data_IF_523254819980
#
_entry.id   IF_523254819980
#
_cell.length_a   1.000
_cell.length_b   1.000
_cell.length_c   1.000
_cell.angle_alpha   90.00
_cell.angle_beta   90.00
_cell.angle_gamma   90.00
#
_symmetry.space_group_name_H-M   'P 1'
#
loop_
_entity.id
_entity.type
_entity.pdbx_description
1 polymer ?
#
# COMPACT_ATOMS: atom_id res chain seq x y z
N UNK A 1 -7.36 -14.95 -19.17
CA UNK A 1 -8.87 -14.77 -18.60
C UNK A 1 -8.19 -14.01 -17.41
N UNK A 2 -9.65 -13.26 -17.33
CA UNK A 2 -9.39 -12.20 -15.92
C UNK A 2 -11.02 -12.16 -15.40
N UNK A 3 -11.50 -11.78 -14.57
CA UNK A 3 -13.00 -11.55 -14.09
C UNK A 3 -13.31 -10.40 -14.63
N UNK A 4 -14.28 -10.31 -15.04
CA UNK A 4 -15.26 -9.28 -15.96
C UNK A 4 -15.37 -8.31 -15.35
N UNK A 5 -15.90 -8.42 -13.53
CA UNK A 5 -15.96 -7.44 -13.04
C UNK A 5 -15.04 -6.40 -12.29
N UNK A 6 -13.25 -7.26 -12.30
CA UNK A 6 -12.30 -6.25 -12.48
C UNK A 6 -12.04 -5.39 -13.75
N UNK A 7 -12.36 -5.63 -14.80
CA UNK A 7 -11.99 -4.83 -16.03
C UNK A 7 -13.29 -3.36 -15.59
N UNK A 8 -13.91 -3.73 -15.28
CA UNK A 8 -15.41 -2.37 -15.29
C UNK A 8 -14.02 -1.28 -14.63
N UNK A 9 -13.19 -1.59 -13.25
CA UNK A 9 -12.68 -0.49 -12.40
C UNK A 9 -11.45 0.07 -13.69
N UNK A 10 -11.49 1.24 -13.21
CA UNK A 10 -10.40 2.22 -14.26
C UNK A 10 -8.98 1.38 -13.76
N UNK A 11 -8.28 1.70 -14.93
CA UNK A 11 -6.70 1.03 -15.21
C UNK A 11 -6.76 -0.36 -15.24
N UNK A 12 -7.69 -0.70 -15.58
CA UNK A 12 -8.04 -2.33 -15.00
C UNK A 12 -8.40 -3.07 -16.52
N UNK A 13 -8.74 -2.01 -17.63
CA UNK A 13 -8.95 -2.60 -18.86
C UNK A 13 -7.81 -3.35 -19.44
N UNK A 14 -6.47 -3.29 -19.17
CA UNK A 14 -5.19 -3.68 -20.12
C UNK A 14 -4.20 -3.90 -18.80
N UNK A 15 -3.17 -4.79 -19.01
CA UNK A 15 -2.06 -4.41 -18.04
C UNK A 15 -1.06 -3.14 -18.17
N UNK A 16 -1.28 -2.81 -19.31
CA UNK A 16 -0.23 -1.44 -20.16
C UNK A 16 -0.06 -0.73 -18.70
N UNK A 17 -0.95 -0.10 -18.23
CA UNK A 17 -1.33 1.38 -17.36
C UNK A 17 -0.18 0.53 -16.01
N UNK A 18 -0.43 -0.59 -15.31
CA UNK A 18 0.36 -0.97 -14.42
C UNK A 18 1.92 -1.08 -14.77
N UNK A 19 1.78 -1.86 -15.66
CA UNK A 19 3.52 -2.31 -16.44
C UNK A 19 4.47 -0.99 -16.53
N UNK A 20 3.72 0.19 -16.81
CA UNK A 20 4.37 1.59 -17.08
C UNK A 20 4.57 2.27 -15.97
N UNK A 21 3.63 2.21 -14.96
CA UNK A 21 3.74 2.97 -13.73
C UNK A 21 4.90 1.73 -12.86
N UNK A 22 4.98 0.66 -12.97
CA UNK A 22 6.17 0.07 -12.29
C UNK A 22 7.52 0.23 -13.01
N UNK A 23 7.37 0.21 -14.23
CA UNK A 23 8.85 0.51 -15.33
C UNK A 23 9.37 1.71 -15.00
N UNK A 24 8.18 2.76 -14.55
CA UNK A 24 8.53 4.51 -14.25
C UNK A 24 8.95 4.10 -12.81
N UNK A 25 8.50 3.56 -11.95
CA UNK A 25 9.04 3.86 -10.42
C UNK A 25 10.26 3.16 -10.60
N UNK A 26 10.33 1.86 -11.09
CA UNK A 26 11.83 1.14 -10.52
C UNK A 26 13.04 2.21 -11.31
N UNK A 27 12.78 3.18 -12.68
CA UNK A 27 13.86 3.92 -13.33
C UNK A 27 13.65 5.13 -12.70
N UNK A 28 12.60 5.89 -11.84
CA UNK A 28 12.74 6.72 -11.37
C UNK A 28 13.71 6.59 -10.09
N UNK A 29 13.96 5.50 -9.32
CA UNK A 29 14.11 5.27 -8.03
C UNK A 29 15.82 5.16 -8.02
N UNK A 30 16.06 3.86 -9.21
CA UNK A 30 17.48 3.49 -9.19
C UNK A 30 17.94 4.33 -10.52
N UNK A 31 17.43 5.35 -11.15
CA UNK A 31 18.56 5.66 -12.69
C UNK A 31 18.40 7.13 -12.17
N UNK A 32 17.13 8.01 -12.47
CA UNK A 32 17.01 9.30 -12.20
C UNK A 32 17.12 10.36 -11.17
N UNK A 33 16.59 9.27 -10.15
CA UNK A 33 16.80 9.81 -8.75
C UNK A 33 17.66 10.18 -8.24
N UNK A 34 18.84 9.43 -7.97
CA UNK A 34 20.50 9.26 -7.58
C UNK A 34 21.09 10.34 -8.87
N UNK A 35 20.59 9.89 -10.12
CA UNK A 35 21.67 11.08 -10.76
C UNK A 35 21.12 12.99 -10.82
N UNK A 36 19.57 12.65 -9.97
CA UNK A 36 19.07 14.16 -10.19
C UNK A 36 19.79 14.67 -8.66
N UNK A 37 19.87 14.05 -7.95
CA UNK A 37 20.79 14.24 -6.43
C UNK A 37 21.89 14.32 -6.20
N UNK A 38 22.40 13.72 -7.08
CA UNK A 38 24.24 13.82 -6.98
C UNK A 38 24.69 15.09 -7.39
N UNK A 39 23.85 16.24 -7.71
CA UNK A 39 24.42 17.85 -7.65
C UNK A 39 23.71 18.61 -7.24
N UNK A 40 22.65 18.39 -6.22
CA UNK A 40 21.44 19.10 -5.91
C UNK A 40 21.58 18.62 -4.09
N UNK A 41 21.80 19.49 -3.30
CA UNK A 41 21.44 19.79 -2.07
C UNK A 41 19.84 18.48 -1.11
N UNK A 42 19.71 18.28 -0.04
CA UNK A 42 18.78 17.15 -0.04
C UNK A 42 17.38 18.34 0.13
N UNK A 43 16.56 17.93 -0.53
CA UNK A 43 15.72 18.76 -0.52
C UNK A 43 14.59 18.82 0.79
N UNK A 44 13.95 20.03 1.50
CA UNK A 44 13.46 20.30 2.82
C UNK A 44 11.86 19.61 2.23
N UNK A 45 12.03 18.55 1.98
CA UNK A 45 10.58 17.87 1.92
C UNK A 45 9.46 17.42 3.20
N UNK A 46 9.68 18.40 4.26
CA UNK A 46 9.32 17.97 5.80
C UNK A 46 7.67 17.72 5.40
N UNK A 47 7.24 18.58 4.93
CA UNK A 47 5.95 19.47 5.02
C UNK A 47 5.34 18.46 3.62
N UNK A 48 5.75 18.15 2.64
CA UNK A 48 5.10 16.89 2.00
C UNK A 48 4.93 15.39 2.86
N UNK A 49 6.23 15.22 2.88
CA UNK A 49 5.91 13.97 3.88
C UNK A 49 5.41 14.09 4.55
N UNK A 50 4.77 14.78 5.57
CA UNK A 50 3.77 15.19 6.43
C UNK A 50 2.49 14.69 5.84
N UNK A 51 2.11 15.47 4.57
CA UNK A 51 1.08 15.52 4.04
C UNK A 51 0.45 14.66 3.57
N UNK A 52 1.84 13.56 2.88
CA UNK A 52 2.04 12.49 2.54
C UNK A 52 1.33 11.00 3.39
N UNK A 53 1.55 10.99 4.74
CA UNK A 53 1.22 10.01 5.65
C UNK A 53 0.27 10.65 6.42
N UNK A 54 -0.38 11.64 6.44
CA UNK A 54 -1.60 12.33 6.96
C UNK A 54 -2.67 11.77 5.78
N UNK A 55 -2.58 11.86 4.52
CA UNK A 55 -3.20 11.42 3.14
C UNK A 55 -3.43 9.20 3.48
N UNK A 56 -2.32 8.92 3.72
CA UNK A 56 -1.97 7.67 4.20
C UNK A 56 -2.65 7.34 5.12
N UNK A 57 -2.63 7.45 6.41
CA UNK A 57 -3.45 7.30 7.62
C UNK A 57 -5.18 7.63 7.33
N UNK A 58 -5.50 8.51 6.29
CA UNK A 58 -7.07 8.78 6.38
C UNK A 58 -7.43 7.59 4.81
N UNK A 59 -6.22 7.57 4.09
CA UNK A 59 -6.63 6.27 2.74
C UNK A 59 -7.19 5.11 3.85
N UNK A 60 -6.29 4.55 4.95
CA UNK A 60 -5.93 3.44 5.43
C UNK A 60 -7.24 3.17 6.21
N UNK A 61 -7.51 4.25 6.66
CA UNK A 61 -8.80 4.55 8.09
C UNK A 61 -10.53 4.05 6.92
N UNK A 62 -9.79 4.94 6.11
CA UNK A 62 -11.43 4.38 5.13
C UNK A 62 -11.62 3.40 4.56
N UNK A 63 -10.99 2.41 4.10
CA UNK A 63 -10.89 1.16 3.72
C UNK A 63 -10.75 0.49 4.65
N UNK A 64 -10.11 0.82 5.85
CA UNK A 64 -10.54 -0.21 7.04
C UNK A 64 -11.98 -0.14 7.66
N UNK A 65 -12.57 1.21 7.62
CA UNK A 65 -13.87 1.16 8.35
C UNK A 65 -14.21 0.32 7.09
N UNK A 66 -14.72 0.26 5.66
CA UNK A 66 -14.99 0.02 5.31
C UNK A 66 -15.21 -1.67 5.27
N UNK A 67 -14.03 -2.41 5.75
CA UNK A 67 -13.75 -3.46 6.15
C UNK A 67 -14.35 -4.25 7.30
N UNK A 68 -14.38 -3.24 8.20
CA UNK A 68 -14.85 -3.64 9.25
C UNK A 68 -16.48 -4.19 8.91
N UNK A 69 -17.01 -3.32 8.16
CA UNK A 69 -18.55 -3.31 7.68
C UNK A 69 -18.54 -5.03 6.88
N UNK A 70 -17.44 -5.58 6.02
CA UNK A 70 -17.51 -6.57 5.81
C UNK A 70 -17.11 -7.86 6.70
N UNK A 71 -16.89 -7.64 7.30
CA UNK A 71 -16.07 -8.83 8.99
C UNK A 71 -17.50 -9.59 8.81
N UNK A 72 -18.39 -9.04 8.99
CA UNK A 72 -19.36 -10.28 9.84
C UNK A 72 -20.02 -10.93 8.13
N UNK A 73 -18.91 -11.11 6.75
CA UNK A 73 -19.96 -12.28 5.49
C UNK A 73 -18.31 -12.51 5.35
N UNK A 74 -17.44 -12.51 6.45
CA UNK A 74 -16.24 -13.73 6.35
C UNK A 74 -16.16 -14.47 6.95
N UNK A 75 -15.38 -15.04 6.71
CA UNK A 75 -14.76 -16.77 8.14
C UNK A 75 -13.54 -16.71 7.64
N UNK A 76 -13.06 -16.90 8.55
CA UNK A 76 -11.80 -16.87 9.12
C UNK A 76 -10.68 -18.35 8.20
N UNK A 77 -11.30 -19.29 8.11
CA UNK A 77 -11.07 -20.66 7.61
C UNK A 77 -11.42 -20.35 6.41
N UNK A 78 -12.50 -20.15 5.59
CA UNK A 78 -12.80 -20.40 4.50
C UNK A 78 -13.84 -19.37 4.07
N UNK A 79 -13.51 -17.99 3.41
CA UNK A 79 -14.10 -17.10 2.66
C UNK A 79 -14.57 -17.69 1.05
N UNK A 80 -15.99 -18.06 0.75
CA UNK A 80 -15.65 -18.26 -0.81
C UNK A 80 -15.57 -17.08 -1.49
N UNK A 81 -15.33 -17.04 -2.81
CA UNK A 81 -15.44 -15.83 -3.81
C UNK A 81 -16.75 -15.84 -4.24
N UNK A 82 -17.06 -14.43 -3.54
CA UNK A 82 -18.22 -14.04 -3.88
C UNK A 82 -18.76 -13.81 -5.64
N UNK A 83 -19.45 -14.50 -6.58
CA UNK A 83 -19.29 -13.57 -7.52
C UNK A 83 -20.19 -13.24 -8.28
N UNK A 84 -20.98 -12.70 -7.42
CA UNK A 84 -22.28 -11.42 -7.81
C UNK A 84 -21.36 -10.23 -8.84
N UNK A 85 -22.29 -9.64 -9.28
CA UNK A 85 -21.98 -8.41 -10.36
C UNK A 85 -21.08 -7.12 -8.88
N UNK A 86 -21.86 -7.09 -7.96
CA UNK A 86 -22.15 -5.80 -7.11
C UNK A 86 -21.34 -6.44 -5.81
N UNK A 87 -20.40 -7.14 -6.02
CA UNK A 87 -20.31 -7.46 -4.36
C UNK A 87 -19.11 -6.46 -4.28
N UNK A 88 -19.25 -6.34 -2.94
CA UNK A 88 -18.61 -5.06 -2.31
C UNK A 88 -16.62 -5.44 -2.24
N UNK A 89 -16.79 -7.06 -1.91
CA UNK A 89 -15.30 -7.34 -2.28
C UNK A 89 -14.27 -7.10 -2.93
N UNK A 90 -14.87 -6.99 -4.34
CA UNK A 90 -14.09 -6.62 -5.30
C UNK A 90 -13.97 -5.07 -5.38
N UNK A 91 -14.61 -4.27 -4.47
CA UNK A 91 -14.42 -2.80 -4.25
C UNK A 91 -13.97 -2.42 -3.57
N UNK A 92 -13.36 -3.33 -2.07
CA UNK A 92 -12.60 -3.34 -1.20
C UNK A 92 -11.20 -3.96 -1.60
N UNK A 93 -11.30 -4.67 -2.58
CA UNK A 93 -9.55 -5.08 -3.04
C UNK A 93 -9.34 -4.33 -4.21
N UNK A 94 -10.07 -3.52 -5.42
CA UNK A 94 -9.70 -2.32 -5.80
C UNK A 94 -9.60 -1.08 -5.14
N UNK A 95 -10.00 -1.02 -3.83
CA UNK A 95 -9.47 0.15 -3.04
C UNK A 95 -7.77 -0.08 -2.61
N UNK A 96 -7.40 -1.11 -2.40
CA UNK A 96 -6.74 -1.67 -1.41
C UNK A 96 -5.94 -1.80 -2.58
N UNK A 97 -5.84 -2.11 -3.67
CA UNK A 97 -5.17 -2.01 -4.84
C UNK A 97 -4.25 -0.56 -5.10
N UNK A 98 -5.27 0.70 -5.50
CA UNK A 98 -4.94 1.66 -5.50
C UNK A 98 -4.03 2.26 -4.02
N UNK A 99 -4.22 1.65 -3.12
CA UNK A 99 -3.72 2.07 -1.82
C UNK A 99 -2.07 1.77 -1.89
N UNK A 100 -1.52 0.52 -2.40
CA UNK A 100 -0.37 -0.21 -3.08
C UNK A 100 0.19 0.76 -3.91
N UNK A 101 -0.41 0.95 -5.22
CA UNK A 101 -0.39 2.00 -6.47
C UNK A 101 0.47 3.14 -5.49
N UNK A 102 -0.29 3.51 -4.64
CA UNK A 102 -0.02 5.00 -3.97
C UNK A 102 1.31 4.69 -2.63
N UNK A 103 1.32 3.76 -2.47
CA UNK A 103 2.56 3.06 -1.49
C UNK A 103 3.51 3.60 -2.21
N UNK A 104 3.47 3.30 -3.36
CA UNK A 104 5.04 3.91 -4.54
C UNK A 104 5.27 5.13 -4.53
N UNK A 105 4.53 5.85 -4.16
CA UNK A 105 4.58 7.69 -3.73
C UNK A 105 5.74 7.93 -2.76
N UNK A 106 6.05 6.78 -1.83
CA UNK A 106 7.16 7.01 -0.99
C UNK A 106 8.22 6.87 -1.13
N UNK A 107 9.04 7.76 -1.30
CA UNK A 107 10.09 8.23 -2.28
C UNK A 107 10.94 9.00 -1.35
N UNK A 108 11.45 9.16 -0.38
CA UNK A 108 11.74 9.51 0.78
C UNK A 108 13.48 8.88 1.01
N UNK A 109 14.06 9.45 -0.39
CA UNK A 109 15.44 8.60 -0.43
C UNK A 109 16.77 8.48 0.45
N UNK A 110 16.49 9.09 1.72
CA UNK A 110 17.33 8.95 2.83
C UNK A 110 17.30 7.68 3.53
N UNK A 111 16.01 6.58 3.20
CA UNK A 111 15.79 5.30 3.39
C UNK A 111 15.45 4.29 2.87
N UNK A 112 15.34 4.25 1.66
CA UNK A 112 15.03 3.82 0.47
C UNK A 112 15.84 2.66 0.17
N UNK A 113 15.71 1.54 0.92
CA UNK A 113 16.21 0.05 0.55
C UNK A 113 15.95 -0.60 -0.49
N UNK A 114 16.88 -1.52 -1.05
CA UNK A 114 16.55 -2.43 -2.42
C UNK A 114 15.38 -2.93 -2.08
N UNK A 115 15.71 -3.35 -0.60
CA UNK A 115 14.41 -4.23 -0.47
C UNK A 115 13.24 -3.87 -0.08
N UNK A 116 13.15 -2.47 0.70
CA UNK A 116 12.20 -1.91 0.44
C UNK A 116 10.79 -1.37 -1.32
N UNK A 117 12.04 -1.21 -1.91
CA UNK A 117 11.33 -0.55 -3.40
C UNK A 117 11.09 -2.21 -3.72
N UNK A 118 11.88 -3.28 -4.00
CA UNK A 118 11.47 -4.60 -4.36
C UNK A 118 9.95 -5.23 -3.69
N UNK A 119 10.03 -5.28 -2.25
CA UNK A 119 8.56 -5.29 -1.76
C UNK A 119 7.56 -4.60 -1.98
N UNK A 120 7.35 -3.17 -2.05
CA UNK A 120 6.42 -2.49 -2.86
C UNK A 120 6.28 -2.58 -3.91
N UNK A 121 6.87 -2.98 -4.91
CA UNK A 121 6.81 -3.13 -6.77
C UNK A 121 5.98 -4.71 -6.43
N UNK A 122 6.44 -5.43 -5.36
CA UNK A 122 6.21 -7.05 -5.27
C UNK A 122 4.65 -7.01 -5.01
N UNK A 123 4.31 -6.41 -3.89
CA UNK A 123 3.06 -5.94 -3.15
C UNK A 123 2.17 -6.06 -4.24
N UNK A 124 2.27 -4.86 -4.79
CA UNK A 124 1.47 -4.05 -5.50
C UNK A 124 1.22 -4.68 -7.24
N UNK A 125 2.06 -5.40 -7.83
CA UNK A 125 1.92 -6.43 -8.66
C UNK A 125 0.93 -7.80 -7.84
N UNK A 126 1.63 -8.21 -6.95
CA UNK A 126 0.45 -9.43 -6.49
C UNK A 126 -0.58 -8.97 -6.17
N UNK A 127 -1.24 -8.08 -5.81
CA UNK A 127 -2.47 -7.42 -4.98
C UNK A 127 -3.05 -7.17 -6.86
N UNK A 128 -2.71 -6.60 -8.12
CA UNK A 128 -3.14 -6.70 -9.78
C UNK A 128 -3.82 -8.09 -10.12
N UNK A 129 -2.71 -9.11 -9.43
CA UNK A 129 -2.70 -10.24 -10.02
C UNK A 129 -4.22 -10.58 -9.86
N UNK A 130 -3.90 -10.80 -8.36
CA UNK A 130 -4.79 -11.64 -7.67
C UNK A 130 -6.30 -10.80 -7.81
N UNK A 131 -6.59 -9.42 -8.30
CA UNK A 131 -7.55 -8.72 -8.13
C UNK A 131 -7.84 -9.02 -9.90
N UNK A 132 -7.33 -9.51 -10.72
CA UNK A 132 -7.74 -9.68 -12.08
C UNK A 132 -8.02 -11.04 -11.91
N UNK A 133 -7.69 -11.78 -11.20
CA UNK A 133 -8.14 -13.55 -10.96
C UNK A 133 -9.34 -13.86 -10.35
N UNK A 134 -9.00 -13.29 -8.71
CA UNK A 134 -10.01 -13.57 -7.57
C UNK A 134 -10.12 -12.36 -6.77
N UNK A 135 -10.81 -11.32 -7.68
CA UNK A 135 -11.00 -10.21 -6.57
C UNK A 135 -12.07 -10.44 -5.68
N UNK A 136 -11.48 -10.95 -4.33
CA UNK A 136 -12.43 -11.35 -3.11
C UNK A 136 -11.57 -12.51 -2.13
N UNK A 137 -12.88 -12.93 -1.55
CA UNK A 137 -13.32 -14.23 -0.69
C UNK A 137 -11.75 -13.65 0.54
N UNK A 138 -11.37 -15.03 0.56
CA UNK A 138 -10.60 -15.03 1.61
C UNK A 138 -9.08 -14.05 1.12
N UNK A 139 -8.69 -13.14 0.03
CA UNK A 139 -7.40 -12.36 0.14
C UNK A 139 -7.86 -10.99 0.50
N UNK A 140 -9.18 -10.94 1.29
CA UNK A 140 -9.57 -9.92 2.14
C UNK A 140 -8.85 -9.84 2.87
N UNK A 141 -8.06 -11.67 4.15
CA UNK A 141 -7.57 -11.21 5.11
C UNK A 141 -5.77 -10.43 4.73
N UNK A 142 -5.50 -10.30 3.62
CA UNK A 142 -4.43 -9.87 3.61
C UNK A 142 -4.16 -8.65 3.46
N UNK A 143 -5.21 -7.73 3.24
CA UNK A 143 -5.22 -6.57 2.53
C UNK A 143 -5.86 -5.64 3.98
N UNK A 144 -6.82 -6.49 4.98
CA UNK A 144 -7.66 -6.09 6.36
C UNK A 144 -6.80 -5.82 7.40
N UNK A 145 -5.81 -6.58 7.74
CA UNK A 145 -4.79 -6.43 8.71
C UNK A 145 -3.66 -5.23 8.01
N UNK A 146 -3.07 -5.16 6.87
CA UNK A 146 -2.29 -4.98 6.51
C UNK A 146 -2.91 -3.06 6.44
N UNK A 147 -4.14 -2.91 6.06
CA UNK A 147 -4.67 -1.51 6.06
C UNK A 147 -4.10 -0.65 7.82
N UNK A 148 -4.65 -2.15 8.88
CA UNK A 148 -4.72 -1.48 10.12
C UNK A 148 -3.05 -1.26 10.54
N UNK A 149 -1.98 -2.00 10.26
CA UNK A 149 -0.86 -1.81 10.73
C UNK A 149 0.07 -0.60 9.90
N UNK A 150 -0.73 -0.58 8.77
CA UNK A 150 0.12 1.00 7.71
C UNK A 150 -0.38 2.11 8.59
N UNK A 151 -1.68 2.00 9.42
CA UNK A 151 -2.65 3.04 10.30
C UNK A 151 -1.28 3.64 11.27
N UNK A 152 -1.02 2.26 11.65
CA UNK A 152 -0.14 2.64 13.17
C UNK A 152 1.42 2.96 12.50
N UNK A 153 1.60 2.30 11.89
CA UNK A 153 2.65 2.82 10.82
C UNK A 153 2.92 4.52 10.84
N UNK A 154 1.75 4.55 9.58
CA UNK A 154 2.07 6.18 9.20
C UNK A 154 1.49 7.24 10.19
N UNK A 155 1.06 6.70 11.16
CA UNK A 155 0.51 7.61 12.40
C UNK A 155 1.66 7.82 13.34
N UNK A 156 3.06 6.83 13.48
CA UNK A 156 4.12 7.01 13.75
C UNK A 156 5.44 7.64 12.93
N UNK A 157 4.99 7.83 11.46
CA UNK A 157 5.73 8.67 10.21
C UNK A 157 5.50 9.50 10.50
N UNK A 158 4.00 10.35 10.64
CA UNK A 158 3.54 11.97 10.92
C UNK A 158 3.81 12.06 12.41
N UNK A 159 3.98 11.07 13.30
CA UNK A 159 4.58 12.30 14.51
C UNK A 159 5.95 12.30 14.59
N UNK A 160 7.02 11.67 14.06
CA UNK A 160 8.18 11.68 14.30
C UNK A 160 8.35 12.81 13.08
N UNK A 161 7.52 13.14 12.13
CA UNK A 161 7.99 13.95 11.51
C UNK A 161 7.27 15.50 12.08
N UNK A 162 6.32 15.64 12.92
CA UNK A 162 5.42 16.94 13.48
C UNK A 162 6.35 17.48 14.16
N UNK A 163 7.30 16.40 15.71
CA UNK A 163 7.65 16.55 16.31
C UNK A 163 9.27 15.83 16.76
N UNK A 164 10.61 16.26 16.36
CA UNK A 164 11.55 15.15 16.61
C UNK A 164 11.64 14.56 17.76
N UNK A 165 11.54 15.10 18.95
CA UNK A 165 11.13 14.63 20.27
C UNK A 165 10.33 13.34 20.33
N UNK A 166 9.33 13.00 19.06
CA UNK A 166 9.16 11.57 19.44
C UNK A 166 10.06 10.66 18.77
N UNK A 167 11.01 10.77 17.82
CA UNK A 167 12.27 9.81 17.22
C UNK A 167 12.87 9.42 18.58
N UNK A 168 13.04 9.94 19.76
CA UNK A 168 13.60 9.35 20.96
C UNK A 168 13.21 8.07 21.14
N UNK A 169 12.02 7.97 20.77
CA UNK A 169 10.82 6.53 21.25
C UNK A 169 11.41 5.17 20.50
N UNK A 170 12.59 4.64 20.38
CA UNK A 170 13.47 3.56 20.43
C UNK A 170 12.27 2.22 20.05
N UNK A 171 12.05 1.93 21.14
CA UNK A 171 10.38 1.24 21.84
C UNK A 171 9.72 1.03 20.92
N UNK A 172 9.12 1.94 20.42
CA UNK A 172 8.03 1.58 19.48
C UNK A 172 8.55 1.34 18.14
N UNK A 173 9.29 1.83 17.71
CA UNK A 173 10.18 1.54 16.38
C UNK A 173 10.21 -0.07 16.12
N UNK A 174 10.84 -0.21 16.97
CA UNK A 174 10.73 -1.98 17.29
C UNK A 174 9.73 -2.77 17.28
N UNK A 175 8.43 -2.31 18.04
CA UNK A 175 6.90 -2.86 17.47
C UNK A 175 6.40 -2.64 16.81
N UNK A 176 6.72 -1.92 16.17
CA UNK A 176 5.95 -1.75 14.81
C UNK A 176 6.43 -2.31 14.05
N UNK A 177 7.93 -2.84 13.43
CA UNK A 177 8.72 -3.12 12.71
C UNK A 177 7.90 -5.13 13.15
N UNK A 178 8.12 -5.50 14.12
CA UNK A 178 7.64 -6.80 14.24
C UNK A 178 6.37 -6.74 14.16
N UNK A 179 5.71 -6.14 14.12
CA UNK A 179 4.01 -6.27 13.70
C UNK A 179 4.09 -6.05 11.87
N UNK A 180 5.18 -5.35 10.87
CA UNK A 180 4.96 -5.79 9.97
C UNK A 180 5.69 -6.86 9.49
N UNK A 181 6.77 -7.66 9.63
CA UNK A 181 7.17 -9.23 9.66
C UNK A 181 6.41 -10.00 9.91
N UNK A 182 5.22 -9.83 10.62
CA UNK A 182 4.17 -11.11 11.10
C UNK A 182 2.99 -11.35 10.29
N UNK A 183 3.12 -10.14 9.38
CA UNK A 183 1.62 -9.89 8.25
C UNK A 183 2.66 -10.32 7.02
N UNK A 184 3.87 -9.99 7.30
CA UNK A 184 4.68 -10.33 5.53
C UNK A 184 4.75 -11.67 5.20
N UNK A 185 5.07 -12.39 6.64
CA UNK A 185 5.21 -14.19 6.48
C UNK A 185 3.90 -14.71 5.72
#
# INVERSE_FOLDING_TARGET
MGDPRSKMYPLMGSPLPFVSIFTFYIVFNFKIGPAIMNKREPLKIRELVMSYNLLQIVSNTMIFIFGITLLPRVSIWCTPLDTSANSPFVTAHYLYLILKVFDLVDTNRKQITVLHVYHHVLMALGTWVLFMNIPGGQVFFVGFPNCFVHIIMYTYYFLISWDPKYKKRIRWKKRITQLQIEISE
#
